data_IF_304729441972
#
_entry.id   IF_304729441972
#
_cell.length_a   1.000
_cell.length_b   1.000
_cell.length_c   1.000
_cell.angle_alpha   90.00
_cell.angle_beta   90.00
_cell.angle_gamma   90.00
#
_symmetry.space_group_name_H-M   'P 1'
#
loop_
_entity.id
_entity.type
_entity.pdbx_description
1 polymer ?
#
# COMPACT_ATOMS: atom_id res chain seq x y z
N UNK A 1 -28.10 -13.39 29.66
CA UNK A 1 -28.51 -12.64 27.80
C UNK A 1 -27.60 -12.37 27.20
N UNK A 2 -26.64 -12.76 27.45
CA UNK A 2 -25.38 -12.10 27.16
C UNK A 2 -24.52 -12.43 26.11
N UNK A 3 -24.54 -13.08 25.48
CA UNK A 3 -23.80 -13.68 24.12
C UNK A 3 -23.76 -12.79 22.53
N UNK A 4 -25.46 -11.97 22.73
CA UNK A 4 -25.73 -11.47 21.37
C UNK A 4 -25.11 -10.26 20.75
N UNK A 5 -24.27 -9.22 21.93
CA UNK A 5 -23.59 -8.31 21.69
C UNK A 5 -22.06 -8.64 21.05
N UNK A 6 -21.45 -9.62 21.89
CA UNK A 6 -20.21 -10.24 21.55
C UNK A 6 -20.20 -10.55 19.88
N UNK A 7 -21.28 -11.10 19.51
CA UNK A 7 -21.37 -11.93 17.86
C UNK A 7 -21.73 -10.32 17.05
N UNK A 8 -22.65 -9.67 17.65
CA UNK A 8 -22.66 -8.48 16.66
C UNK A 8 -21.15 -7.19 16.68
N UNK A 9 -20.50 -7.52 17.66
CA UNK A 9 -19.05 -6.44 17.78
C UNK A 9 -18.87 -7.14 16.53
N UNK A 10 -18.04 -8.83 16.32
CA UNK A 10 -17.67 -9.47 15.62
C UNK A 10 -17.74 -9.16 14.13
N UNK A 11 -18.87 -8.92 13.95
CA UNK A 11 -19.46 -8.43 12.43
C UNK A 11 -19.32 -6.72 12.23
N UNK A 12 -19.39 -6.22 13.26
CA UNK A 12 -18.87 -4.88 13.20
C UNK A 12 -17.68 -4.06 12.60
N UNK A 13 -16.52 -5.03 13.71
CA UNK A 13 -15.25 -4.86 14.17
C UNK A 13 -14.63 -4.66 12.57
N UNK A 14 -14.58 -5.35 11.80
CA UNK A 14 -13.47 -5.28 10.40
C UNK A 14 -14.31 -4.40 9.43
N UNK A 15 -15.30 -4.13 9.57
CA UNK A 15 -15.84 -2.97 8.71
C UNK A 15 -14.96 -1.46 9.17
N UNK A 16 -15.07 -1.45 10.10
CA UNK A 16 -14.06 -0.04 10.84
C UNK A 16 -13.07 -0.02 10.48
N UNK A 17 -12.28 -1.37 10.48
CA UNK A 17 -10.79 -1.49 10.17
C UNK A 17 -10.44 -2.10 9.38
N UNK A 18 -11.05 -1.84 8.24
CA UNK A 18 -10.39 -2.18 6.69
C UNK A 18 -9.97 -0.83 5.85
N UNK A 19 -10.21 0.05 6.44
CA UNK A 19 -9.08 1.21 5.64
C UNK A 19 -8.14 1.72 6.34
N UNK A 20 -6.81 1.20 5.96
CA UNK A 20 -5.76 2.18 6.48
C UNK A 20 -6.00 2.98 6.12
N UNK A 21 -5.12 4.05 6.96
CA UNK A 21 -5.81 5.71 7.27
C UNK A 21 -4.31 6.21 5.89
N UNK A 22 -4.11 5.53 5.06
CA UNK A 22 -3.48 5.71 4.19
C UNK A 22 -4.03 6.86 2.90
N UNK A 23 -3.52 8.05 2.58
CA UNK A 23 -3.74 8.83 1.64
C UNK A 23 -3.47 8.24 0.33
N UNK A 24 -4.24 7.55 -0.64
CA UNK A 24 -3.22 7.56 -1.81
C UNK A 24 -3.07 8.81 -2.60
N UNK A 25 -1.72 8.34 -3.20
CA UNK A 25 -1.10 9.46 -4.28
C UNK A 25 -0.79 9.05 -5.61
N UNK A 26 -0.50 9.65 -6.80
CA UNK A 26 0.05 9.71 -7.84
C UNK A 26 1.16 8.86 -8.24
N UNK A 27 1.37 8.04 -8.89
CA UNK A 27 2.45 7.33 -9.33
C UNK A 27 3.43 8.94 -10.09
N UNK A 28 4.67 9.34 -9.71
CA UNK A 28 5.47 9.73 -9.99
C UNK A 28 6.85 9.46 -10.90
N UNK A 29 7.15 7.75 -9.93
CA UNK A 29 8.46 6.90 -10.41
C UNK A 29 7.95 6.63 -11.99
N UNK A 30 9.08 7.28 -13.12
CA UNK A 30 8.99 6.81 -14.22
C UNK A 30 8.85 5.64 -14.73
N UNK A 31 9.83 4.36 -14.15
CA UNK A 31 9.86 3.07 -14.23
C UNK A 31 8.37 2.91 -13.84
N UNK A 32 7.51 3.08 -13.04
CA UNK A 32 6.60 2.34 -12.87
C UNK A 32 5.15 3.25 -12.84
N UNK A 33 5.34 3.80 -14.45
CA UNK A 33 4.25 4.15 -15.02
C UNK A 33 3.23 3.45 -16.13
N UNK A 34 3.53 2.22 -16.11
CA UNK A 34 3.28 1.36 -16.70
C UNK A 34 2.46 0.11 -16.63
N UNK A 35 2.79 0.44 -14.93
CA UNK A 35 2.16 -1.04 -14.08
C UNK A 35 0.19 -0.23 -14.85
N UNK A 36 -0.33 -2.23 -14.35
CA UNK A 36 -1.89 -1.54 -13.87
C UNK A 36 -2.55 -0.62 -13.36
N UNK A 37 -1.80 0.01 -12.36
CA UNK A 37 -2.45 0.84 -11.39
C UNK A 37 -1.54 2.15 -11.49
N UNK A 38 -2.03 3.55 -10.58
CA UNK A 38 -1.90 4.77 -11.19
C UNK A 38 -1.57 5.37 -9.86
N UNK A 39 -2.32 4.52 -8.99
CA UNK A 39 -1.80 5.20 -7.21
C UNK A 39 -1.20 4.31 -6.33
N UNK A 40 -0.13 4.86 -5.55
CA UNK A 40 0.15 4.48 -4.24
C UNK A 40 0.10 4.79 -3.01
N UNK A 41 0.28 4.76 -1.95
CA UNK A 41 0.15 5.18 -0.74
C UNK A 41 1.26 4.75 0.29
N UNK A 42 1.71 5.60 0.98
CA UNK A 42 3.14 5.57 2.09
C UNK A 42 2.55 5.73 3.33
N UNK A 43 2.95 5.37 4.40
CA UNK A 43 4.27 4.72 4.20
C UNK A 43 3.83 3.00 3.52
N UNK A 44 4.89 3.20 2.72
CA UNK A 44 4.32 1.42 1.78
C UNK A 44 4.86 0.69 2.28
N UNK A 45 4.82 -0.73 2.08
CA UNK A 45 5.10 -2.45 2.70
C UNK A 45 6.24 -2.01 2.77
N UNK A 46 7.21 -2.15 2.15
CA UNK A 46 8.96 -2.07 2.64
C UNK A 46 9.04 -0.44 3.75
N UNK A 47 8.39 0.10 3.79
CA UNK A 47 8.76 1.22 4.74
C UNK A 47 9.44 2.40 4.72
N UNK A 48 8.90 2.93 3.45
CA UNK A 48 9.39 3.92 2.55
C UNK A 48 8.21 4.68 3.33
N UNK A 49 8.76 6.10 3.39
CA UNK A 49 7.87 7.53 3.81
C UNK A 49 7.65 7.88 2.54
N UNK A 50 8.28 8.14 1.57
CA UNK A 50 7.93 8.68 -0.12
C UNK A 50 8.27 8.07 -1.16
N UNK A 51 8.03 8.57 -1.86
CA UNK A 51 8.27 7.97 -3.74
C UNK A 51 9.41 8.04 -3.84
N UNK A 52 10.14 9.15 -3.76
CA UNK A 52 11.42 9.49 -4.16
C UNK A 52 12.65 8.65 -3.49
N UNK A 53 12.37 8.27 -1.64
CA UNK A 53 13.29 7.11 -1.34
C UNK A 53 13.37 5.56 -2.40
N UNK A 54 11.77 5.62 -2.19
CA UNK A 54 11.57 4.17 -2.85
C UNK A 54 12.11 4.71 -4.13
N UNK A 55 12.22 5.07 -5.18
CA UNK A 55 12.56 5.06 -6.46
C UNK A 55 14.11 4.96 -5.79
N UNK A 56 14.73 5.89 -5.50
CA UNK A 56 16.49 5.35 -4.70
C UNK A 56 16.66 3.99 -4.61
N UNK A 57 15.84 3.28 -3.71
CA UNK A 57 16.13 1.69 -3.46
C UNK A 57 15.64 1.07 -4.87
N UNK A 58 14.97 0.94 -5.18
CA UNK A 58 14.67 0.48 -6.51
C UNK A 58 15.83 0.75 -7.63
N UNK A 59 16.01 2.16 -7.53
CA UNK A 59 17.39 1.96 -8.46
C UNK A 59 18.28 0.73 -8.48
N UNK A 60 18.66 0.17 -7.43
CA UNK A 60 19.38 -0.98 -6.53
C UNK A 60 19.32 -2.48 -7.58
N UNK A 61 17.78 -2.62 -8.15
CA UNK A 61 17.31 -3.62 -9.09
C UNK A 61 17.41 -3.00 -10.35
N UNK A 62 17.19 -1.83 -10.72
CA UNK A 62 17.59 -1.66 -12.20
C UNK A 62 18.53 -2.22 -13.48
N UNK A 63 19.30 -2.92 -12.19
CA UNK A 63 20.31 -3.77 -13.35
C UNK A 63 19.49 -5.22 -13.63
N UNK A 64 18.59 -5.46 -13.24
CA UNK A 64 18.22 -6.49 -13.49
C UNK A 64 16.78 -6.24 -14.31
N UNK A 65 16.59 -5.41 -15.42
CA UNK A 65 15.57 -5.23 -16.49
C UNK A 65 16.08 -5.65 -17.84
N UNK A 66 17.24 -6.62 -18.00
CA UNK A 66 17.59 -7.43 -19.04
C UNK A 66 16.61 -9.18 -18.55
N UNK A 67 16.31 -9.67 -17.47
CA UNK A 67 15.90 -10.88 -17.25
C UNK A 67 14.05 -10.73 -16.67
N UNK A 68 13.50 -9.54 -17.97
CA UNK A 68 11.98 -9.77 -17.72
C UNK A 68 11.74 -9.57 -19.44
#
# INVERSE_FOLDING_TARGET
MERSPFLLACILLPLVRGHSLFTCEPITVPRCMKMTYNMTFFPNLMGHYDQGIAAVEMGNFCGLELAI
#
